data_IF_768981646086
#
_entry.id   IF_768981646086
#
_cell.length_a   1.000
_cell.length_b   1.000
_cell.length_c   1.000
_cell.angle_alpha   90.00
_cell.angle_beta   90.00
_cell.angle_gamma   90.00
#
_symmetry.space_group_name_H-M   'P 1'
#
loop_
_entity.id
_entity.type
_entity.pdbx_description
1 polymer ?
#
# COMPACT_ATOMS: atom_id res chain seq x y z
N UNK A 1 -5.02 5.02 -57.10
CA UNK A 1 -3.98 4.66 -56.33
C UNK A 1 -3.33 6.23 -56.05
N UNK A 2 -3.34 6.94 -55.26
CA UNK A 2 -2.74 8.12 -55.17
C UNK A 2 -2.81 8.53 -53.73
N UNK A 3 -1.25 8.76 -52.58
CA UNK A 3 -1.34 8.50 -51.33
C UNK A 3 -2.38 9.93 -50.42
N UNK A 4 -2.71 9.61 -49.51
CA UNK A 4 -3.07 10.52 -48.53
C UNK A 4 -1.62 10.75 -47.36
N UNK A 5 -1.17 11.91 -48.15
CA UNK A 5 0.49 11.92 -48.04
C UNK A 5 0.72 13.57 -47.80
N UNK A 6 0.44 14.15 -46.87
CA UNK A 6 0.71 15.39 -45.80
C UNK A 6 0.79 15.73 -43.95
N UNK A 7 1.24 14.51 -43.27
CA UNK A 7 0.74 14.59 -42.04
C UNK A 7 1.65 15.53 -41.86
N UNK A 8 1.16 17.29 -41.23
CA UNK A 8 2.35 17.99 -40.63
C UNK A 8 1.75 17.55 -39.20
N UNK A 9 3.20 17.48 -38.44
CA UNK A 9 3.07 17.29 -37.00
C UNK A 9 3.47 18.81 -36.53
N UNK A 10 2.61 18.94 -35.15
CA UNK A 10 2.95 19.83 -34.43
C UNK A 10 3.24 19.23 -32.75
N UNK A 11 4.14 19.66 -32.38
CA UNK A 11 4.67 19.01 -30.62
C UNK A 11 4.91 20.58 -29.92
N UNK A 12 3.88 20.23 -28.93
CA UNK A 12 3.84 21.44 -27.70
C UNK A 12 5.31 21.62 -27.48
N UNK A 13 5.64 22.17 -26.05
CA UNK A 13 6.81 22.47 -25.14
C UNK A 13 6.66 21.37 -24.61
N UNK A 14 7.57 21.08 -23.52
CA UNK A 14 7.82 19.76 -22.78
C UNK A 14 7.01 20.39 -21.17
N UNK A 15 6.23 19.47 -20.75
CA UNK A 15 5.45 20.59 -19.65
C UNK A 15 6.85 20.41 -18.31
N UNK A 16 6.42 21.21 -17.84
CA UNK A 16 6.99 22.47 -16.58
C UNK A 16 7.42 21.79 -15.74
N UNK A 17 6.48 21.02 -15.25
CA UNK A 17 7.25 20.74 -13.78
C UNK A 17 7.86 18.95 -13.84
N UNK A 18 7.92 18.25 -14.58
CA UNK A 18 8.21 17.33 -15.22
C UNK A 18 9.48 17.32 -16.29
N UNK A 19 9.41 18.20 -17.34
CA UNK A 19 10.70 18.48 -18.38
C UNK A 19 9.67 17.13 -19.87
N UNK A 20 9.35 15.88 -19.44
CA UNK A 20 9.27 14.85 -19.48
C UNK A 20 8.35 14.55 -20.73
N UNK A 21 7.13 15.05 -20.73
CA UNK A 21 5.79 15.18 -21.54
C UNK A 21 5.71 16.00 -22.31
N UNK A 22 5.46 15.98 -23.63
CA UNK A 22 4.46 17.10 -24.54
C UNK A 22 3.52 16.40 -25.08
N UNK A 23 2.84 16.89 -25.80
CA UNK A 23 1.37 16.67 -27.00
C UNK A 23 2.08 16.78 -28.39
N UNK A 24 1.95 15.76 -28.97
CA UNK A 24 2.13 15.73 -30.30
C UNK A 24 0.51 15.69 -31.38
N UNK A 25 0.70 16.61 -32.06
CA UNK A 25 -0.69 16.45 -32.99
C UNK A 25 -0.45 16.13 -34.20
N UNK A 26 -0.74 14.70 -34.30
CA UNK A 26 -0.90 14.60 -36.32
C UNK A 26 -2.05 15.06 -36.96
N UNK A 27 -1.44 15.83 -37.85
CA UNK A 27 -2.65 16.19 -38.78
C UNK A 27 -2.60 15.60 -40.08
N UNK A 28 -3.65 14.64 -39.89
CA UNK A 28 -4.47 13.75 -41.16
C UNK A 28 -5.24 14.44 -42.37
N UNK A 29 -4.63 15.27 -43.37
CA UNK A 29 -5.13 15.63 -44.42
C UNK A 29 -5.91 14.51 -45.68
N UNK A 30 -7.40 14.36 -45.08
CA UNK A 30 -8.22 14.06 -46.64
C UNK A 30 -8.32 14.23 -47.74
N UNK A 31 -8.87 13.97 -48.84
CA UNK A 31 -9.17 14.60 -49.99
C UNK A 31 -10.41 15.63 -50.15
N UNK A 32 -11.25 15.45 -48.74
CA UNK A 32 -12.48 16.44 -48.84
C UNK A 32 -12.31 17.01 -47.97
N UNK A 33 -11.02 18.47 -47.91
CA UNK A 33 -10.84 19.15 -46.92
C UNK A 33 -10.87 18.85 -45.44
N UNK A 34 -11.25 17.55 -45.20
CA UNK A 34 -11.59 17.08 -43.82
C UNK A 34 -9.71 17.07 -43.45
N UNK A 35 -10.10 17.27 -42.19
CA UNK A 35 -8.59 17.08 -40.91
C UNK A 35 -9.19 16.29 -40.36
N UNK A 36 -8.18 15.14 -39.81
CA UNK A 36 -8.59 14.13 -38.58
C UNK A 36 -6.74 14.73 -37.76
N UNK A 37 -7.37 14.86 -36.78
CA UNK A 37 -6.19 15.72 -35.82
C UNK A 37 -6.24 14.51 -34.41
N UNK A 38 -4.77 13.62 -34.82
CA UNK A 38 -4.45 13.15 -33.45
C UNK A 38 -4.10 13.61 -32.39
N UNK A 39 -4.34 13.59 -30.77
CA UNK A 39 -3.01 14.23 -29.78
C UNK A 39 -2.77 12.72 -29.60
N UNK A 40 -1.34 12.72 -28.86
CA UNK A 40 -0.87 11.96 -29.03
C UNK A 40 -0.01 12.09 -27.76
N UNK A 41 0.46 11.44 -26.44
CA UNK A 41 1.61 11.60 -25.66
C UNK A 41 2.86 11.20 -26.09
N UNK A 42 3.91 12.30 -26.19
CA UNK A 42 5.33 11.73 -25.81
C UNK A 42 5.95 12.11 -25.01
N UNK A 43 6.71 10.92 -24.55
CA UNK A 43 7.08 10.64 -23.24
C UNK A 43 9.08 9.36 -23.34
N UNK A 44 9.72 9.87 -22.53
CA UNK A 44 10.87 8.69 -22.52
C UNK A 44 10.65 7.62 -21.83
N UNK A 45 9.38 7.64 -20.79
CA UNK A 45 9.30 6.24 -20.06
C UNK A 45 7.69 6.15 -20.15
N UNK A 46 7.44 5.21 -20.34
CA UNK A 46 6.07 4.07 -19.88
C UNK A 46 5.82 4.93 -18.61
N UNK A 47 4.35 5.36 -18.20
CA UNK A 47 4.05 5.14 -16.66
C UNK A 47 2.38 4.87 -16.30
N UNK A 48 1.95 4.08 -15.18
CA UNK A 48 0.59 3.94 -15.01
C UNK A 48 0.06 4.72 -14.74
N UNK A 49 -1.03 4.72 -15.21
CA UNK A 49 -1.87 6.24 -14.81
C UNK A 49 -3.65 6.59 -15.27
N UNK A 50 -3.76 7.69 -15.98
CA UNK A 50 -4.73 8.83 -16.74
C UNK A 50 -4.49 9.54 -16.94
N UNK A 51 -5.35 9.76 -18.04
CA UNK A 51 -5.58 11.27 -18.63
C UNK A 51 -6.29 11.32 -19.20
N UNK A 52 -6.75 12.97 -18.72
CA UNK A 52 -7.87 13.25 -19.41
C UNK A 52 -7.65 14.49 -20.41
N UNK A 53 -8.17 14.39 -21.44
CA UNK A 53 -7.57 14.82 -22.54
C UNK A 53 -8.65 15.90 -23.11
N UNK A 54 -8.82 17.17 -22.96
CA UNK A 54 -10.36 17.83 -23.24
C UNK A 54 -9.57 19.07 -24.42
N UNK A 55 -10.67 18.85 -25.52
CA UNK A 55 -10.01 20.09 -26.65
C UNK A 55 -11.38 21.12 -26.63
N UNK A 56 -10.82 22.35 -26.45
CA UNK A 56 -11.94 23.41 -26.47
C UNK A 56 -11.63 24.30 -27.63
N UNK A 57 -12.65 24.97 -28.32
CA UNK A 57 -12.23 25.87 -29.21
C UNK A 57 -12.16 27.47 -28.27
N UNK A 58 -11.93 28.26 -28.36
CA UNK A 58 -11.84 29.68 -28.31
C UNK A 58 -12.98 30.49 -28.47
N UNK A 59 -14.19 31.01 -27.60
CA UNK A 59 -13.71 31.28 -26.45
C UNK A 59 -13.40 30.65 -25.49
N UNK A 60 -14.39 29.55 -25.37
CA UNK A 60 -14.13 28.57 -24.39
C UNK A 60 -15.17 27.71 -24.43
N UNK A 61 -15.54 27.25 -26.04
CA UNK A 61 -16.32 25.85 -26.20
C UNK A 61 -16.19 24.32 -25.91
N UNK A 62 -16.13 23.82 -25.24
CA UNK A 62 -15.68 22.20 -24.95
C UNK A 62 -16.21 21.64 -26.23
N UNK A 63 -15.20 21.07 -27.53
CA UNK A 63 -15.74 20.28 -28.81
C UNK A 63 -16.01 18.73 -27.80
N UNK A 64 -14.67 17.90 -27.30
CA UNK A 64 -14.97 16.64 -26.75
C UNK A 64 -13.62 16.51 -25.75
N UNK A 65 -14.16 15.49 -24.90
CA UNK A 65 -13.35 14.97 -23.92
C UNK A 65 -12.77 13.58 -23.84
N UNK A 66 -11.74 13.24 -23.66
CA UNK A 66 -11.07 11.67 -23.50
C UNK A 66 -10.83 10.65 -22.39
N UNK A 67 -11.29 9.95 -21.87
CA UNK A 67 -10.48 9.59 -20.52
C UNK A 67 -9.89 8.47 -20.50
N UNK A 68 -8.28 7.97 -20.68
CA UNK A 68 -7.71 7.12 -20.64
C UNK A 68 -7.43 6.36 -19.38
N UNK A 69 -7.01 5.24 -18.89
CA UNK A 69 -6.47 4.62 -17.90
C UNK A 69 -5.25 3.67 -18.22
N UNK A 70 -4.29 3.38 -17.63
CA UNK A 70 -3.29 2.62 -17.76
C UNK A 70 -2.13 2.58 -18.43
N UNK A 71 -1.65 1.77 -19.03
CA UNK A 71 0.20 1.73 -18.92
C UNK A 71 0.01 2.88 -20.37
N UNK A 72 0.38 4.20 -19.66
CA UNK A 72 0.69 5.07 -21.14
C UNK A 72 2.02 5.12 -21.27
N UNK A 73 2.20 4.78 -22.81
CA UNK A 73 3.83 5.04 -22.89
C UNK A 73 3.90 5.36 -24.11
N UNK A 74 5.08 6.12 -24.77
CA UNK A 74 5.41 6.80 -25.68
C UNK A 74 4.38 7.27 -27.63
N UNK A 75 3.70 7.94 -27.46
CA UNK A 75 3.01 7.72 -28.67
C UNK A 75 1.65 7.20 -28.35
N UNK A 76 1.20 7.31 -27.06
CA UNK A 76 -0.16 6.90 -26.26
C UNK A 76 -1.12 8.08 -27.41
N UNK A 77 -1.93 7.25 -27.98
CA UNK A 77 -3.32 8.12 -28.56
C UNK A 77 -4.05 8.78 -27.56
N UNK A 78 -4.34 10.22 -27.19
CA UNK A 78 -5.49 10.40 -25.98
C UNK A 78 -6.41 10.58 -26.55
N UNK A 79 -6.51 10.99 -27.84
CA UNK A 79 -8.23 11.50 -28.68
C UNK A 79 -7.82 11.80 -29.93
N UNK A 80 -8.78 11.38 -30.54
CA UNK A 80 -8.97 11.26 -31.97
C UNK A 80 -10.24 12.61 -32.54
N UNK A 81 -10.11 13.90 -33.65
CA UNK A 81 -11.04 14.42 -33.54
C UNK A 81 -11.04 14.90 -35.38
N UNK A 82 -12.16 14.97 -36.30
CA UNK A 82 -12.58 15.03 -37.01
C UNK A 82 -12.84 16.79 -37.24
N UNK A 83 -12.56 17.53 -37.97
CA UNK A 83 -12.98 18.96 -38.34
C UNK A 83 -14.46 19.79 -38.87
N UNK A 84 -14.45 18.04 -39.35
CA UNK A 84 -15.99 18.39 -40.00
C UNK A 84 -16.95 18.11 -38.72
N UNK A 85 -16.71 17.27 -37.59
CA UNK A 85 -17.67 17.27 -36.46
C UNK A 85 -17.96 18.16 -36.00
N UNK A 86 -16.94 19.24 -36.06
CA UNK A 86 -16.82 20.51 -34.94
C UNK A 86 -16.87 21.84 -35.42
N UNK A 87 -16.88 22.08 -37.17
CA UNK A 87 -17.02 22.93 -37.55
C UNK A 87 -15.40 23.89 -37.41
N UNK A 88 -14.43 23.26 -37.00
CA UNK A 88 -13.24 23.86 -36.98
C UNK A 88 -13.14 24.67 -38.00
N UNK A 89 -12.48 25.50 -38.60
CA UNK A 89 -11.95 26.56 -39.59
C UNK A 89 -10.56 26.90 -39.33
N UNK A 90 -9.29 26.89 -40.10
CA UNK A 90 -8.16 27.38 -40.01
C UNK A 90 -7.60 28.61 -39.25
N UNK A 91 -8.42 29.45 -39.25
CA UNK A 91 -8.14 30.55 -38.00
C UNK A 91 -8.49 30.31 -36.70
N UNK A 92 -8.85 28.81 -36.35
CA UNK A 92 -9.65 28.88 -34.94
C UNK A 92 -8.21 28.16 -34.32
N UNK A 93 -7.73 29.26 -32.81
CA UNK A 93 -7.09 28.61 -31.89
C UNK A 93 -8.11 27.78 -30.91
N UNK A 94 -7.31 26.28 -31.19
CA UNK A 94 -7.60 25.37 -30.12
C UNK A 94 -6.90 25.24 -28.95
N UNK A 95 -7.84 24.81 -27.61
CA UNK A 95 -6.90 24.65 -26.40
C UNK A 95 -7.10 23.40 -26.19
N UNK A 96 -5.61 23.04 -26.17
CA UNK A 96 -5.58 21.30 -25.52
C UNK A 96 -5.33 21.04 -23.93
N UNK A 97 -6.15 20.80 -23.47
CA UNK A 97 -6.16 20.54 -21.58
C UNK A 97 -6.09 19.67 -21.41
N UNK A 98 -4.45 18.66 -20.98
CA UNK A 98 -4.45 17.39 -20.53
C UNK A 98 -4.53 17.59 -18.76
N UNK A 99 -5.19 16.76 -18.29
CA UNK A 99 -4.92 16.71 -16.93
C UNK A 99 -3.89 14.73 -17.01
N UNK A 100 -3.10 14.94 -16.42
CA UNK A 100 -2.15 13.73 -16.03
C UNK A 100 -2.31 13.41 -14.64
N UNK A 101 -2.50 12.23 -14.39
CA UNK A 101 -2.71 11.60 -13.03
C UNK A 101 -1.81 10.36 -13.05
N UNK A 102 -0.73 10.38 -12.32
CA UNK A 102 0.51 9.21 -12.07
C UNK A 102 -0.53 8.27 -11.46
N UNK A 103 -0.79 6.85 -11.57
CA UNK A 103 -0.63 6.12 -10.68
C UNK A 103 0.84 5.52 -10.54
N UNK A 104 1.23 6.15 -9.00
CA UNK A 104 1.97 5.17 -8.41
C UNK A 104 1.91 3.71 -8.17
N UNK A 105 2.01 2.74 -8.74
CA UNK A 105 2.25 1.32 -8.04
C UNK A 105 2.93 2.17 -6.76
N UNK A 106 2.28 2.33 -5.77
CA UNK A 106 2.51 2.00 -4.36
C UNK A 106 2.51 0.32 -4.67
N UNK A 107 4.18 -0.20 -4.76
CA UNK A 107 4.05 -1.79 -4.46
C UNK A 107 3.63 -1.71 -3.03
N UNK A 108 2.53 -1.94 -2.97
CA UNK A 108 1.83 -2.84 -2.37
C UNK A 108 2.31 -4.30 -2.46
N UNK A 109 2.97 -4.82 -2.03
CA UNK A 109 2.72 -6.35 -1.65
C UNK A 109 1.55 -6.72 -1.15
N UNK A 110 0.17 -6.13 -1.62
CA UNK A 110 -0.74 -6.92 -1.47
C UNK A 110 -1.89 -7.28 -2.37
N UNK A 111 -1.09 -7.43 -3.92
CA UNK A 111 -1.16 -7.78 -4.60
C UNK A 111 -0.79 -10.07 -4.75
N UNK A 112 -0.69 -10.03 -3.72
CA UNK A 112 -1.57 -11.25 -3.31
C UNK A 112 -2.47 -11.40 -1.79
N UNK A 113 -3.06 -10.27 -1.82
CA UNK A 113 -4.53 -10.33 -1.06
C UNK A 113 -5.73 -10.83 -1.74
N UNK A 114 -5.03 -12.49 -1.33
CA UNK A 114 -6.34 -13.34 -1.23
C UNK A 114 -6.78 -12.80 -0.28
N UNK A 115 -7.98 -11.53 -0.29
CA UNK A 115 -9.30 -11.54 0.60
C UNK A 115 -9.63 -12.82 0.99
N UNK A 116 -8.93 -12.96 2.34
CA UNK A 116 -9.64 -14.11 3.28
C UNK A 116 -10.50 -13.23 4.14
N UNK A 117 -12.16 -13.51 3.68
CA UNK A 117 -12.74 -13.04 4.88
C UNK A 117 -12.88 -13.53 6.14
N UNK A 118 -12.27 -12.65 6.98
CA UNK A 118 -12.01 -13.62 8.64
C UNK A 118 -12.95 -14.48 9.09
N UNK A 119 -11.85 -15.52 8.15
CA UNK A 119 -12.13 -17.02 9.04
C UNK A 119 -10.76 -17.91 7.88
N UNK A 120 -10.05 -18.35 8.83
CA UNK A 120 -9.29 -19.63 8.07
C UNK A 120 -8.42 -20.14 6.68
N UNK A 121 -7.29 -19.16 6.81
CA UNK A 121 -6.45 -20.30 6.01
C UNK A 121 -5.22 -19.36 5.77
N UNK A 122 -4.05 -19.35 6.43
CA UNK A 122 -2.82 -19.02 5.99
C UNK A 122 -2.30 -19.59 4.71
N UNK A 123 -2.54 -18.67 3.51
CA UNK A 123 -2.26 -19.24 2.01
C UNK A 123 -0.41 -19.11 2.14
N UNK A 124 -0.09 -20.28 1.39
CA UNK A 124 0.96 -20.69 0.89
C UNK A 124 1.91 -19.52 0.41
N UNK A 125 2.65 -18.87 1.19
CA UNK A 125 3.61 -17.98 0.57
C UNK A 125 4.68 -18.06 1.57
N UNK A 126 4.74 -18.79 2.69
CA UNK A 126 5.69 -18.17 3.77
C UNK A 126 7.00 -19.44 3.48
N UNK A 127 7.48 -18.89 2.60
CA UNK A 127 9.56 -18.91 1.49
C UNK A 127 10.19 -18.10 1.99
N UNK A 128 9.85 -17.66 3.79
CA UNK A 128 10.88 -17.38 4.17
C UNK A 128 11.20 -18.36 5.43
N UNK A 129 10.48 -19.11 5.57
CA UNK A 129 10.41 -19.97 6.96
C UNK A 129 11.02 -21.27 7.13
N UNK A 130 11.82 -21.78 6.36
CA UNK A 130 12.67 -23.31 6.35
C UNK A 130 13.89 -23.52 7.12
N UNK A 131 14.51 -22.62 8.17
CA UNK A 131 15.72 -22.68 8.60
C UNK A 131 15.30 -22.81 10.13
N UNK A 132 14.67 -23.09 11.01
CA UNK A 132 14.92 -23.45 12.45
C UNK A 132 14.48 -24.72 12.81
N UNK A 133 15.63 -25.53 13.13
CA UNK A 133 15.52 -26.74 13.94
C UNK A 133 13.78 -27.32 14.61
N UNK A 134 14.11 -28.47 14.35
CA UNK A 134 12.78 -29.36 14.73
C UNK A 134 13.10 -29.50 16.20
N UNK A 135 12.39 -28.50 16.98
CA UNK A 135 11.96 -28.70 18.11
C UNK A 135 10.66 -29.32 18.66
N UNK A 136 10.68 -30.33 19.00
CA UNK A 136 9.85 -32.02 19.17
C UNK A 136 8.49 -31.16 19.44
N UNK A 137 7.47 -31.13 18.89
CA UNK A 137 6.38 -30.60 19.83
C UNK A 137 5.73 -31.35 20.84
N UNK A 138 5.26 -30.48 21.57
CA UNK A 138 4.50 -31.29 22.42
C UNK A 138 3.70 -32.58 22.06
N UNK A 139 3.48 -33.63 22.81
CA UNK A 139 2.44 -34.53 22.36
C UNK A 139 1.24 -34.50 23.32
N UNK A 140 1.39 -33.77 24.38
CA UNK A 140 0.56 -33.75 25.48
C UNK A 140 -0.49 -32.21 25.14
N UNK A 141 -1.44 -32.45 25.63
CA UNK A 141 -2.37 -31.13 25.52
C UNK A 141 -3.00 -30.41 26.49
N UNK A 142 -1.57 -31.32 27.42
CA UNK A 142 -1.72 -30.12 28.87
C UNK A 142 -1.73 -28.38 28.64
N UNK A 143 -2.50 -27.98 29.32
CA UNK A 143 -2.84 -26.14 29.31
C UNK A 143 -2.00 -25.76 31.17
N UNK A 144 -1.87 -24.50 30.51
CA UNK A 144 -0.88 -23.67 31.13
C UNK A 144 -1.81 -22.30 31.39
N UNK A 145 -2.29 -22.64 33.13
CA UNK A 145 -2.90 -21.09 33.57
C UNK A 145 -2.02 -19.96 34.08
N UNK A 146 -2.69 -18.98 33.04
CA UNK A 146 -1.89 -17.47 33.13
C UNK A 146 -2.66 -16.76 33.91
N UNK A 147 -1.92 -15.92 34.99
CA UNK A 147 -2.88 -14.93 35.76
C UNK A 147 -3.06 -13.99 35.54
N UNK A 148 -3.00 -13.12 34.77
CA UNK A 148 -2.32 -11.53 34.53
C UNK A 148 -3.45 -10.17 34.86
N UNK A 149 -2.81 -9.91 36.07
CA UNK A 149 -3.87 -9.03 36.67
C UNK A 149 -4.91 -9.80 37.67
N UNK A 150 -6.32 -9.33 37.11
CA UNK A 150 -7.73 -10.37 38.10
C UNK A 150 -7.87 -11.29 36.51
N UNK A 151 -7.42 -11.71 35.72
CA UNK A 151 -7.91 -12.64 34.96
C UNK A 151 -7.22 -13.61 34.83
N UNK A 152 -7.53 -15.00 34.17
CA UNK A 152 -7.05 -16.67 34.05
C UNK A 152 -7.37 -16.78 32.93
N UNK A 153 -6.02 -17.11 31.91
CA UNK A 153 -6.34 -17.35 31.06
C UNK A 153 -5.99 -19.08 30.84
N UNK A 154 -6.50 -19.82 30.47
CA UNK A 154 -6.15 -21.03 30.07
C UNK A 154 -5.62 -20.94 28.57
N UNK A 155 -4.16 -21.80 28.46
CA UNK A 155 -3.62 -21.69 26.85
C UNK A 155 -2.80 -23.10 26.82
N UNK A 156 -3.31 -23.84 25.63
CA UNK A 156 -2.63 -25.16 25.41
C UNK A 156 -1.30 -24.96 25.46
N UNK A 157 -0.40 -26.23 25.56
CA UNK A 157 1.27 -26.10 25.17
C UNK A 157 1.17 -26.01 23.58
N UNK A 158 0.39 -26.46 23.21
CA UNK A 158 0.54 -26.64 21.92
C UNK A 158 0.36 -25.09 21.09
N UNK A 159 -0.62 -24.95 21.09
CA UNK A 159 -1.10 -23.23 20.85
C UNK A 159 0.08 -21.92 21.39
N UNK A 160 0.49 -22.47 22.31
CA UNK A 160 2.30 -21.77 22.64
C UNK A 160 2.72 -22.05 21.96
N UNK A 161 3.44 -23.37 21.39
CA UNK A 161 4.02 -23.60 20.62
C UNK A 161 4.08 -23.12 19.73
N UNK A 162 3.36 -23.38 19.15
CA UNK A 162 2.26 -23.18 17.58
C UNK A 162 2.52 -21.71 17.60
N UNK A 163 2.85 -20.78 18.15
CA UNK A 163 2.87 -19.42 18.16
C UNK A 163 4.56 -19.32 17.62
N UNK A 164 5.31 -20.42 17.92
CA UNK A 164 6.63 -20.05 17.11
C UNK A 164 7.68 -19.01 18.11
N UNK A 165 7.24 -18.25 19.24
CA UNK A 165 7.50 -17.55 20.22
C UNK A 165 9.37 -18.31 21.20
N UNK A 166 9.94 -17.81 21.42
CA UNK A 166 11.14 -18.63 22.32
C UNK A 166 10.80 -18.27 23.16
N UNK A 167 10.29 -17.05 23.92
CA UNK A 167 9.34 -16.96 25.15
C UNK A 167 8.53 -18.25 25.62
N UNK A 168 7.67 -18.09 24.62
CA UNK A 168 6.21 -19.01 25.14
C UNK A 168 6.97 -21.01 24.85
N UNK A 169 7.51 -20.90 24.08
CA UNK A 169 8.39 -22.49 23.88
C UNK A 169 9.53 -22.85 25.46
N UNK A 170 9.77 -21.58 25.80
CA UNK A 170 10.96 -21.42 27.08
C UNK A 170 9.55 -21.74 28.08
N UNK A 171 8.59 -21.23 28.39
CA UNK A 171 7.88 -21.50 29.76
C UNK A 171 7.08 -22.71 29.47
N UNK A 172 6.84 -23.20 28.01
CA UNK A 172 6.17 -24.61 28.03
C UNK A 172 7.08 -25.77 28.44
N UNK A 173 8.74 -25.12 28.31
CA UNK A 173 9.59 -26.40 28.92
C UNK A 173 9.92 -25.74 30.29
N UNK A 174 10.23 -24.89 31.08
CA UNK A 174 10.59 -24.77 32.62
C UNK A 174 9.14 -24.90 33.51
N UNK A 175 8.02 -24.46 33.49
CA UNK A 175 6.80 -24.34 33.71
C UNK A 175 6.31 -25.84 34.01
N UNK A 176 6.29 -25.58 35.28
CA UNK A 176 5.85 -27.08 36.42
C UNK A 176 4.29 -26.96 36.02
N UNK A 177 4.25 -28.77 36.36
CA UNK A 177 2.44 -28.76 35.47
C UNK A 177 1.42 -28.52 37.19
N UNK A 178 0.63 -28.02 36.66
CA UNK A 178 -0.21 -27.97 37.49
C UNK A 178 -0.05 -26.49 38.56
N UNK A 179 0.95 -25.85 38.12
CA UNK A 179 1.25 -24.70 38.59
C UNK A 179 0.49 -23.33 38.19
N UNK A 180 0.26 -22.43 38.48
CA UNK A 180 -0.05 -21.18 37.50
C UNK A 180 1.19 -20.34 37.40
N UNK A 181 1.36 -20.02 35.73
CA UNK A 181 2.24 -18.67 35.63
C UNK A 181 1.27 -17.28 36.00
N UNK A 182 2.23 -17.08 37.24
CA UNK A 182 1.82 -15.24 37.53
C UNK A 182 2.42 -14.47 36.48
N UNK A 183 1.63 -13.59 35.72
CA UNK A 183 2.21 -12.75 34.94
C UNK A 183 1.88 -11.04 35.98
N UNK A 184 1.12 -11.65 36.93
CA UNK A 184 1.18 -9.86 37.38
C UNK A 184 2.06 -9.07 38.10
N UNK A 185 3.12 -10.34 38.77
CA UNK A 185 4.48 -9.81 39.09
C UNK A 185 5.53 -9.33 38.26
N UNK A 186 5.33 -10.02 37.36
CA UNK A 186 6.38 -9.87 36.04
C UNK A 186 5.93 -8.86 35.35
N UNK A 187 5.08 -8.12 34.81
CA UNK A 187 4.40 -7.35 33.97
C UNK A 187 4.15 -6.02 34.80
N UNK A 188 4.56 -4.76 33.92
CA UNK A 188 4.09 -3.79 34.15
C UNK A 188 2.96 -3.28 34.07
N UNK A 189 2.05 -2.23 34.51
CA UNK A 189 0.59 -1.90 34.65
C UNK A 189 0.58 -1.64 32.97
N UNK A 190 1.33 -0.92 32.44
CA UNK A 190 1.06 -0.95 31.11
C UNK A 190 1.03 -2.24 29.57
N UNK A 191 1.89 -2.69 30.46
CA UNK A 191 2.36 -4.41 29.87
C UNK A 191 1.03 -5.43 30.09
N UNK A 192 0.21 -5.49 31.11
CA UNK A 192 -0.73 -5.84 31.84
C UNK A 192 -1.52 -6.00 30.55
N UNK A 193 -2.23 -5.02 29.72
CA UNK A 193 -2.93 -5.19 28.70
C UNK A 193 -2.63 -5.84 27.64
N UNK A 194 -1.12 -5.10 27.02
CA UNK A 194 -0.70 -5.62 25.85
C UNK A 194 -0.62 -6.98 25.68
N UNK A 195 0.13 -7.97 27.32
CA UNK A 195 0.22 -9.13 27.53
C UNK A 195 -1.02 -10.07 27.31
N UNK A 196 -1.96 -9.17 28.13
CA UNK A 196 -3.79 -10.35 27.52
C UNK A 196 -3.91 -10.23 26.03
N UNK A 197 -3.87 -9.42 25.48
CA UNK A 197 -3.82 -9.38 23.37
C UNK A 197 -2.99 -10.31 23.42
N UNK A 198 -2.20 -10.19 23.84
CA UNK A 198 -0.76 -11.83 23.14
C UNK A 198 -1.25 -12.80 23.39
N UNK A 199 -1.97 -13.22 24.87
CA UNK A 199 -2.81 -14.73 25.15
C UNK A 199 -3.90 -14.32 24.49
N UNK A 200 -4.89 -13.51 23.67
CA UNK A 200 -6.03 -13.76 23.34
C UNK A 200 -5.57 -14.20 21.66
N UNK A 201 -4.52 -13.52 21.28
CA UNK A 201 -4.13 -14.01 19.66
C UNK A 201 -3.79 -15.13 19.54
N UNK A 202 -2.86 -15.66 20.68
CA UNK A 202 -2.62 -16.70 20.46
C UNK A 202 -3.47 -17.92 20.82
N UNK A 203 -4.59 -17.74 21.20
CA UNK A 203 -5.56 -18.75 21.12
C UNK A 203 -7.03 -18.29 20.25
N UNK A 204 -6.82 -17.24 19.70
CA UNK A 204 -8.15 -17.06 18.92
C UNK A 204 -7.54 -16.62 17.67
N UNK A 205 -6.15 -16.65 17.64
CA UNK A 205 -5.66 -16.29 16.31
C UNK A 205 -5.70 -15.09 15.13
N UNK A 206 -6.53 -13.93 16.63
CA UNK A 206 -6.90 -12.76 15.85
C UNK A 206 -6.71 -11.70 16.68
N UNK A 207 -6.59 -10.43 16.22
CA UNK A 207 -6.51 -9.32 17.36
C UNK A 207 -7.93 -8.92 17.11
N UNK A 208 -8.91 -8.29 18.29
CA UNK A 208 -9.96 -7.92 18.45
C UNK A 208 -9.54 -6.68 18.42
N UNK A 209 -11.04 -5.58 17.86
CA UNK A 209 -10.49 -3.97 17.62
C UNK A 209 -9.89 -3.39 18.74
N UNK A 210 -8.40 -3.39 18.21
CA UNK A 210 -7.64 -1.93 19.03
C UNK A 210 -7.84 -0.74 18.35
N UNK A 211 -8.01 0.65 19.41
CA UNK A 211 -7.46 1.47 18.77
C UNK A 211 -5.70 1.05 18.20
N UNK A 212 -5.55 2.69 17.68
CA UNK A 212 -4.34 3.03 16.83
C UNK A 212 -3.23 3.14 17.96
N UNK A 213 -3.44 3.97 19.42
CA UNK A 213 -2.36 3.59 20.59
C UNK A 213 -2.15 2.16 21.17
N UNK A 214 -3.35 1.50 21.19
CA UNK A 214 -3.32 0.18 21.49
C UNK A 214 -2.29 -0.69 20.50
N UNK A 215 -2.35 -0.40 19.33
CA UNK A 215 -1.70 -1.56 18.52
C UNK A 215 -0.67 -1.27 18.45
N UNK A 216 0.07 0.48 18.46
CA UNK A 216 1.43 0.27 18.40
C UNK A 216 1.89 -0.04 19.69
N UNK A 217 1.53 -0.58 20.78
CA UNK A 217 1.94 -0.90 22.73
C UNK A 217 1.75 -2.22 21.79
N UNK A 218 0.78 -3.03 20.99
CA UNK A 218 0.80 -4.38 20.82
C UNK A 218 1.77 -4.91 19.87
N UNK A 219 2.22 -3.73 18.92
CA UNK A 219 3.68 -3.98 18.10
C UNK A 219 4.54 -4.35 18.91
N UNK A 220 4.83 -3.49 19.89
CA UNK A 220 6.31 -3.39 21.08
C UNK A 220 6.29 -4.43 21.71
N UNK A 221 5.39 -4.79 22.38
CA UNK A 221 5.05 -6.16 22.96
C UNK A 221 5.10 -7.42 22.32
N UNK A 222 4.50 -7.75 20.86
CA UNK A 222 4.65 -8.51 19.76
C UNK A 222 6.46 -8.78 19.60
N UNK A 223 6.84 -7.70 19.47
CA UNK A 223 8.86 -8.03 19.34
C UNK A 223 9.13 -8.44 20.51
N UNK A 224 9.06 -7.95 21.62
CA UNK A 224 9.40 -8.38 22.86
C UNK A 224 8.88 -9.78 23.41
N UNK A 225 7.86 -10.10 23.20
CA UNK A 225 7.33 -11.56 23.18
C UNK A 225 7.84 -12.41 22.02
N UNK A 226 8.37 -12.31 21.17
CA UNK A 226 8.63 -13.06 19.94
C UNK A 226 7.30 -13.84 19.52
N UNK A 227 6.05 -13.10 19.21
CA UNK A 227 5.07 -13.69 18.68
C UNK A 227 5.05 -12.99 17.07
N UNK A 228 6.32 -13.55 16.00
CA UNK A 228 5.95 -12.83 14.92
C UNK A 228 4.79 -12.97 13.99
N UNK A 229 4.07 -13.48 14.20
CA UNK A 229 2.33 -13.64 13.37
C UNK A 229 1.78 -12.40 14.12
N UNK A 230 1.74 -12.47 15.04
CA UNK A 230 1.17 -11.37 15.92
C UNK A 230 1.83 -10.05 15.58
N UNK A 231 3.10 -9.57 15.01
CA UNK A 231 4.30 -8.58 15.18
C UNK A 231 3.31 -7.94 14.02
N UNK A 232 3.78 -8.85 12.58
CA UNK A 232 3.43 -9.27 11.37
C UNK A 232 1.35 -8.18 11.32
N UNK A 233 0.93 -8.97 11.91
CA UNK A 233 -0.48 -8.63 11.63
C UNK A 233 -0.80 -6.99 12.63
N UNK A 234 0.10 -6.70 13.37
CA UNK A 234 -0.12 -5.10 13.87
C UNK A 234 0.57 -4.16 13.05
N UNK A 235 2.30 -4.83 12.09
CA UNK A 235 2.11 -4.28 11.03
C UNK A 235 1.13 -3.85 10.21
N UNK A 236 0.83 -4.76 9.60
CA UNK A 236 -0.27 -4.82 8.42
C UNK A 236 -1.48 -3.30 8.99
N UNK A 237 -1.86 -3.64 9.95
CA UNK A 237 -3.23 -3.27 10.31
C UNK A 237 -2.79 -1.43 10.76
N UNK A 238 -1.60 -1.41 11.33
CA UNK A 238 -0.75 0.20 11.42
C UNK A 238 -0.81 0.65 10.22
N UNK A 239 0.16 0.21 9.36
CA UNK A 239 0.44 0.64 7.76
C UNK A 239 -0.85 1.25 7.27
N UNK A 240 -2.36 0.37 7.23
CA UNK A 240 -3.46 0.79 7.32
C UNK A 240 -4.03 2.07 7.66
N UNK A 241 -3.65 2.23 8.57
CA UNK A 241 -3.73 4.07 9.19
C UNK A 241 -2.80 4.78 8.93
N UNK A 242 -1.60 4.39 7.86
CA UNK A 242 -1.24 5.54 7.85
C UNK A 242 -1.37 6.73 7.16
N UNK A 243 -0.51 7.96 7.62
CA UNK A 243 -1.13 9.41 7.03
C UNK A 243 0.32 9.70 7.32
N UNK A 244 -0.22 11.29 6.51
CA UNK A 244 1.07 12.37 6.18
C UNK A 244 1.53 12.58 7.62
N UNK A 245 0.70 12.79 8.88
CA UNK A 245 0.68 13.51 9.96
C UNK A 245 1.77 12.06 10.81
N UNK A 246 1.24 10.95 10.60
CA UNK A 246 1.43 9.84 11.49
C UNK A 246 2.85 9.21 10.79
N UNK A 247 3.09 9.40 9.59
CA UNK A 247 4.34 8.45 9.04
C UNK A 247 5.69 8.69 9.11
N UNK A 248 6.02 9.99 10.10
CA UNK A 248 6.99 9.62 10.69
C UNK A 248 7.40 8.86 11.99
N UNK A 249 6.12 8.76 13.02
CA UNK A 249 6.26 8.35 14.32
C UNK A 249 6.38 6.62 13.76
N UNK A 250 5.61 6.26 12.43
CA UNK A 250 5.61 4.90 12.31
C UNK A 250 6.59 4.45 11.96
N UNK A 251 7.37 4.99 11.59
CA UNK A 251 8.61 4.94 11.41
C UNK A 251 9.46 4.47 12.38
N UNK A 252 9.44 5.53 12.86
CA UNK A 252 10.65 5.43 14.66
C UNK A 252 10.10 3.87 15.09
N UNK A 253 8.68 4.22 15.15
CA UNK A 253 8.22 2.79 16.18
C UNK A 253 8.66 1.64 15.38
N UNK A 254 8.47 1.36 14.35
CA UNK A 254 8.22 0.33 13.68
C UNK A 254 9.88 0.09 13.82
N UNK A 255 11.22 0.93 13.92
CA UNK A 255 12.27 0.40 13.36
C UNK A 255 12.89 0.01 15.01
N UNK A 256 12.37 0.92 16.07
CA UNK A 256 12.33 0.80 17.70
C UNK A 256 12.10 -1.17 17.75
N UNK A 257 10.97 -1.22 16.97
CA UNK A 257 10.28 -2.64 17.32
C UNK A 257 10.84 -3.78 16.37
N UNK A 258 12.01 -3.43 15.47
CA UNK A 258 12.52 -4.65 14.33
C UNK A 258 11.42 -4.76 12.99
N UNK A 259 10.43 -3.99 13.25
CA UNK A 259 8.67 -4.21 12.52
C UNK A 259 9.10 -3.78 10.89
N UNK A 260 9.95 -4.43 10.33
CA UNK A 260 10.93 -4.27 8.94
C UNK A 260 9.62 -3.89 7.62
N UNK A 261 8.34 -4.73 7.66
CA UNK A 261 7.41 -4.40 6.76
C UNK A 261 6.85 -2.75 6.92
N UNK A 262 6.57 -2.60 8.52
CA UNK A 262 6.00 -1.16 8.61
C UNK A 262 7.18 0.02 8.37
N UNK A 263 8.20 -0.41 9.24
CA UNK A 263 9.11 0.50 8.47
C UNK A 263 9.90 0.79 6.82
N UNK A 264 10.22 -0.44 5.77
CA UNK A 264 9.50 -0.05 4.70
C UNK A 264 9.11 0.34 4.04
N UNK A 265 7.62 0.39 4.27
CA UNK A 265 6.67 0.69 3.57
C UNK A 265 6.24 2.64 3.77
N UNK A 266 6.52 2.44 5.30
CA UNK A 266 6.23 3.87 6.14
C UNK A 266 7.10 4.82 5.27
N UNK A 267 8.82 4.36 5.49
CA UNK A 267 9.63 5.27 4.79
C UNK A 267 9.64 5.54 3.38
N UNK A 268 9.14 4.23 2.78
CA UNK A 268 8.59 4.87 0.85
C UNK A 268 7.44 5.59 1.13
N UNK A 269 6.72 5.34 1.67
CA UNK A 269 5.29 6.77 1.99
C UNK A 269 5.95 7.91 1.83
N UNK A 270 6.55 7.95 2.97
CA UNK A 270 7.45 9.49 3.33
C UNK A 270 8.11 9.76 1.75
N UNK A 271 8.86 9.19 1.67
CA UNK A 271 9.85 9.46 0.17
C UNK A 271 8.94 10.35 -0.71
N UNK A 272 7.77 9.74 -1.03
CA UNK A 272 6.61 10.00 -2.09
C UNK A 272 5.66 11.13 -1.75
N UNK A 273 5.80 11.71 -0.27
CA UNK A 273 5.00 12.78 0.00
C UNK A 273 6.13 13.45 0.72
N UNK A 274 7.26 13.94 0.45
CA UNK A 274 8.14 14.41 0.92
C UNK A 274 7.76 16.16 0.88
N UNK A 275 7.07 16.47 0.07
CA UNK A 275 6.70 17.78 0.15
C UNK A 275 5.28 18.56 0.80
N UNK A 276 4.83 17.31 1.38
CA UNK A 276 4.30 17.73 2.00
C UNK A 276 3.84 17.60 3.75
N UNK A 277 5.18 16.69 3.73
CA UNK A 277 5.57 16.35 5.02
C UNK A 277 6.69 17.36 5.46
N UNK A 278 7.28 17.91 4.71
CA UNK A 278 7.75 19.22 5.14
C UNK A 278 7.41 20.16 6.18
N UNK A 279 6.33 20.41 5.29
CA UNK A 279 5.23 22.13 5.47
C UNK A 279 4.99 21.47 7.12
N UNK A 280 4.66 19.97 7.64
CA UNK A 280 3.82 19.94 8.69
C UNK A 280 4.61 20.27 9.81
N UNK A 281 6.15 20.55 9.75
CA UNK A 281 6.58 20.95 10.96
C UNK A 281 6.51 22.48 10.97
N UNK A 282 6.37 23.07 10.50
CA UNK A 282 6.16 25.01 10.63
C UNK A 282 3.82 25.26 11.01
N UNK A 283 4.00 24.47 12.37
CA UNK A 283 3.52 25.50 13.24
C UNK A 283 3.63 25.09 15.01
#
# INVERSE_FOLDING_TARGET
MCLPNITSMIKSPPFPDTGQYMIQIDILRQPDTICVLKFCILTSKTFNGSCTTTIMLQPARTLTSRFITGGISNKTLLLEISTSNFQIHYSDTLIVHCKLEYFHELEHETTRMNLIPSSTVFSKDARYFENLIFDKEPKDEESIKFVVGREQYFVSKKLLWASKSSYFKNICRTHEQGREKNMTKELTSNELQTFKQILLYIITGSVKQCDYDMLKKLLTAADKYDVLALKLTCEHYLLRSLTIENAVELVQLASSCNAKFLEVHSANFIKFHTKEITNTKEC
#
